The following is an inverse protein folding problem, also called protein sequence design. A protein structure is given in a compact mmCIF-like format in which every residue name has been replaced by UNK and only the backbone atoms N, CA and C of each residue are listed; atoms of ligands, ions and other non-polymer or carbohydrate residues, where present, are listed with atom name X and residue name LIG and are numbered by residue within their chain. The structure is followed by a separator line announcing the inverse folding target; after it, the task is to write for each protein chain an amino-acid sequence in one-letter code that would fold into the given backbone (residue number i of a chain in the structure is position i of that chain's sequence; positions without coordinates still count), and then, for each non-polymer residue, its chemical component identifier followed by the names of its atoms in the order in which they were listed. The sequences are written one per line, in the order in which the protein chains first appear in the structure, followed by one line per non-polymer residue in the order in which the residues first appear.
data_IF_643537416828
#
_entry.id   IF_643537416828
#
_cell.length_a   1.000
_cell.length_b   1.000
_cell.length_c   1.000
_cell.angle_alpha   90.00
_cell.angle_beta   90.00
_cell.angle_gamma   90.00
#
_symmetry.space_group_name_H-M   'P 1'
#
loop_
_entity.id
_entity.type
_entity.pdbx_description
1 polymer ?
#
# COMPACT_ATOMS: atom_id res chain seq x y z
N UNK A 1 14.87 -12.29 -14.77
CA UNK A 1 15.54 -12.34 -13.43
C UNK A 1 15.13 -10.76 -12.68
N UNK A 2 14.01 -10.86 -12.44
CA UNK A 2 13.87 -9.66 -12.11
C UNK A 2 14.50 -9.48 -10.40
N UNK A 3 15.18 -8.85 -10.33
CA UNK A 3 15.55 -8.76 -9.19
C UNK A 3 14.86 -8.05 -7.78
N UNK A 4 14.60 -8.29 -6.75
CA UNK A 4 13.57 -8.09 -5.73
C UNK A 4 14.38 -5.91 -5.24
N UNK A 5 13.32 -5.62 -6.08
CA UNK A 5 13.69 -3.76 -5.63
C UNK A 5 12.75 -3.57 -4.70
N UNK A 6 13.37 -3.50 -3.57
CA UNK A 6 12.48 -3.17 -2.12
C UNK A 6 12.01 -1.80 -2.75
N UNK A 7 10.51 -1.46 -1.53
CA UNK A 7 9.74 -0.42 -2.09
C UNK A 7 10.69 0.68 -1.99
N UNK A 8 11.48 1.16 -1.44
CA UNK A 8 12.22 2.37 -1.48
C UNK A 8 12.88 2.16 -2.80
N UNK A 9 13.34 1.89 -3.64
CA UNK A 9 13.99 1.78 -5.13
C UNK A 9 12.59 1.37 -5.71
N UNK A 10 11.78 1.20 -5.69
CA UNK A 10 11.07 1.47 -6.62
C UNK A 10 10.14 3.15 -6.80
N UNK A 11 9.76 3.20 -5.26
CA UNK A 11 9.14 4.58 -4.92
C UNK A 11 10.62 5.52 -5.36
N UNK A 12 11.67 5.57 -5.52
CA UNK A 12 12.90 6.38 -5.80
C UNK A 12 12.73 6.69 -7.12
N UNK A 13 11.56 6.11 -8.23
CA UNK A 13 11.52 6.48 -9.15
C UNK A 13 10.26 7.71 -9.86
N UNK A 14 10.25 7.49 -8.57
CA UNK A 14 8.88 8.73 -8.30
C UNK A 14 8.99 10.20 -8.06
N UNK A 15 9.03 11.08 -9.30
CA UNK A 15 9.85 12.30 -9.02
C UNK A 15 9.18 13.41 -8.02
N UNK A 16 7.69 12.72 -8.00
CA UNK A 16 7.51 13.77 -6.92
C UNK A 16 7.06 13.51 -5.48
N UNK A 17 8.26 14.27 -4.68
CA UNK A 17 8.35 14.12 -3.47
C UNK A 17 6.88 13.41 -2.19
N UNK A 18 6.18 14.66 -2.66
CA UNK A 18 4.84 14.20 -1.99
C UNK A 18 4.25 13.11 -2.26
N UNK A 19 3.98 12.66 -3.46
CA UNK A 19 3.49 11.48 -4.36
C UNK A 19 4.27 10.42 -3.74
N UNK A 20 5.52 10.65 -3.41
CA UNK A 20 6.30 9.52 -3.13
C UNK A 20 6.25 9.02 -1.55
N UNK A 21 5.80 9.56 -0.92
CA UNK A 21 5.53 9.69 0.79
C UNK A 21 4.35 9.20 1.00
N UNK A 22 3.34 9.79 0.21
CA UNK A 22 2.14 9.21 0.03
C UNK A 22 2.04 7.94 -0.36
N UNK A 23 2.49 6.98 -1.26
CA UNK A 23 2.63 6.06 -1.94
C UNK A 23 3.64 5.18 -0.74
N UNK A 24 4.34 5.40 -0.05
CA UNK A 24 5.18 4.96 1.27
C UNK A 24 4.65 4.83 2.21
N UNK A 25 3.50 5.43 2.58
CA UNK A 25 2.28 5.72 3.71
C UNK A 25 1.95 4.44 3.47
N UNK A 26 0.65 4.52 2.15
CA UNK A 26 0.02 3.48 1.84
C UNK A 26 0.33 2.20 1.69
N UNK A 27 1.62 1.99 1.08
CA UNK A 27 1.75 0.57 0.90
C UNK A 27 2.44 0.15 2.08
N UNK A 28 3.26 1.16 3.00
CA UNK A 28 3.31 0.53 4.74
C UNK A 28 2.58 0.12 5.54
N UNK A 29 0.83 1.14 5.64
CA UNK A 29 -0.19 0.51 6.08
C UNK A 29 -0.41 -0.71 5.64
N UNK A 30 -0.32 -1.17 4.73
CA UNK A 30 -0.96 -2.29 4.33
C UNK A 30 -0.06 -3.56 4.82
N UNK A 31 1.10 -3.54 4.31
CA UNK A 31 2.13 -4.32 5.46
C UNK A 31 2.23 -4.31 6.74
N UNK A 32 1.92 -3.42 7.20
CA UNK A 32 1.80 -3.55 8.76
C UNK A 32 0.68 -3.62 9.22
N UNK A 33 -0.82 -3.24 8.86
CA UNK A 33 -1.86 -3.65 9.53
C UNK A 33 -2.75 -4.55 8.72
N UNK A 34 -2.86 -5.21 8.12
CA UNK A 34 -3.25 -6.34 7.55
C UNK A 34 -2.18 -7.37 7.12
N UNK A 35 -2.03 -8.16 8.40
CA UNK A 35 -1.39 -9.45 8.82
C UNK A 35 -1.70 -10.55 7.38
N UNK A 36 -2.70 -10.44 6.68
CA UNK A 36 -2.86 -11.46 6.00
C UNK A 36 -2.61 -11.00 4.31
N UNK A 37 -1.45 -10.33 4.01
CA UNK A 37 -1.21 -9.63 3.20
C UNK A 37 -2.04 -9.08 1.99
N UNK A 38 -3.31 -9.03 2.23
CA UNK A 38 -4.33 -9.32 1.52
C UNK A 38 -5.59 -8.12 2.14
N UNK A 39 -5.56 -6.56 1.52
CA UNK A 39 -6.39 -5.82 2.23
C UNK A 39 -7.52 -5.65 1.22
N UNK A 40 -8.86 -5.37 1.55
CA UNK A 40 -10.12 -5.34 0.90
C UNK A 40 -9.73 -3.47 0.58
N UNK A 41 -10.18 -3.27 -0.40
CA UNK A 41 -9.79 -1.22 -0.71
C UNK A 41 -10.80 -0.90 0.26
N UNK A 42 -12.10 -1.34 0.91
CA UNK A 42 -12.61 -0.59 1.89
C UNK A 42 -11.94 -0.40 3.20
N UNK A 43 -11.24 -1.15 3.40
CA UNK A 43 -10.33 -1.56 4.70
C UNK A 43 -9.39 -0.52 4.96
N UNK A 44 -8.69 -0.57 3.63
CA UNK A 44 -7.46 0.20 3.57
C UNK A 44 -7.59 1.86 3.36
N UNK A 45 -9.01 2.35 2.65
CA UNK A 45 -9.87 3.58 2.68
C UNK A 45 -9.69 3.77 4.08
N UNK A 46 -11.03 3.08 5.14
CA UNK A 46 -11.10 3.33 6.52
C UNK A 46 -9.98 3.82 7.06
N UNK A 47 -9.07 2.79 7.19
CA UNK A 47 -8.21 3.07 8.11
C UNK A 47 -7.33 4.32 7.96
N UNK A 48 -7.10 4.84 6.45
CA UNK A 48 -6.37 5.91 6.20
C UNK A 48 -6.95 7.11 6.42
N UNK A 49 -8.15 7.08 6.66
CA UNK A 49 -9.55 8.33 6.72
C UNK A 49 -9.64 8.15 8.06
N UNK A 50 -9.66 6.98 8.65
CA UNK A 50 -9.07 7.69 10.46
C UNK A 50 -8.10 8.10 11.08
N UNK A 51 -6.75 7.02 10.73
CA UNK A 51 -5.55 7.60 10.59
C UNK A 51 -5.06 8.85 10.21
N UNK A 52 -5.22 9.31 9.06
CA UNK A 52 -4.72 10.37 8.42
C UNK A 52 -5.59 11.32 7.69
N UNK A 53 -6.93 11.45 7.88
CA UNK A 53 -8.10 12.44 7.82
C UNK A 53 -8.06 12.25 6.33
N UNK A 54 -7.55 11.32 5.63
CA UNK A 54 -7.39 11.43 3.72
C UNK A 54 -9.21 10.95 3.08
N UNK A 55 -8.84 11.72 2.37
CA UNK A 55 -10.52 11.39 1.54
C UNK A 55 -9.97 9.98 0.96
N UNK A 56 -11.30 9.28 0.67
CA UNK A 56 -11.27 8.06 0.20
C UNK A 56 -11.18 8.26 -1.36
N UNK A 57 -10.99 9.11 -2.00
CA UNK A 57 -10.48 9.42 -3.26
C UNK A 57 -9.33 9.22 -3.54
N UNK A 58 -8.11 10.24 -2.76
CA UNK A 58 -6.59 10.13 -2.62
C UNK A 58 -5.95 8.81 -2.15
N UNK A 59 -6.70 7.98 -1.18
CA UNK A 59 -6.32 6.38 -0.96
C UNK A 59 -6.39 5.35 -2.34
N UNK A 60 -7.66 5.53 -2.87
CA UNK A 60 -8.59 5.08 -3.84
C UNK A 60 -6.99 5.37 -5.27
N UNK A 61 -6.12 6.38 -5.49
CA UNK A 61 -5.50 6.87 -6.21
C UNK A 61 -4.05 6.30 -6.03
N UNK A 62 -3.71 6.51 -5.37
CA UNK A 62 -2.89 5.72 -3.95
C UNK A 62 -2.86 4.31 -4.44
N UNK A 63 -3.72 3.37 -4.26
CA UNK A 63 -3.74 2.46 -4.58
C UNK A 63 -3.24 1.75 -5.97
N UNK A 64 -4.28 2.54 -6.42
CA UNK A 64 -3.97 2.17 -8.46
C UNK A 64 -2.71 2.45 -8.28
N UNK A 65 -2.14 3.53 -8.22
CA UNK A 65 -0.67 4.11 -8.65
C UNK A 65 0.27 2.94 -8.33
N UNK A 66 0.23 2.24 -6.71
CA UNK A 66 1.17 1.44 -6.38
C UNK A 66 0.64 0.03 -7.05
N UNK A 67 0.02 -0.45 -7.93
CA UNK A 67 -0.61 -1.37 -8.50
C UNK A 67 0.53 -1.38 -10.00
N UNK A 68 0.28 -0.05 -11.02
CA UNK A 68 0.77 0.52 -11.57
C UNK A 68 1.87 -0.02 -11.22
N UNK A 69 2.94 0.47 -10.63
CA UNK A 69 3.90 0.52 -9.83
C UNK A 69 4.78 -1.08 -9.61
N UNK A 70 3.92 -1.85 -9.69
CA UNK A 70 3.93 -3.55 -9.56
C UNK A 70 4.36 -3.42 -7.90
N UNK A 71 3.87 -2.81 -6.86
CA UNK A 71 4.48 -2.72 -5.15
C UNK A 71 3.25 -4.05 -4.38
N UNK A 72 1.74 -3.44 -5.98
CA UNK A 72 0.53 -4.07 -5.02
C UNK A 72 0.13 -4.73 -6.04
N UNK A 73 -0.36 -6.29 -6.17
CA UNK A 73 -1.42 -6.86 -7.17
C UNK A 73 -2.35 -6.48 -6.52
N UNK A 74 -3.40 -6.17 -7.73
CA UNK A 74 -4.55 -6.30 -7.45
C UNK A 74 -5.62 -7.63 -8.15
N UNK A 75 -6.44 -8.07 -7.19
CA UNK A 75 -7.28 -9.08 -7.30
C UNK A 75 -9.26 -9.11 -7.16
N UNK A 76 -9.84 -9.55 -6.97
CA UNK A 76 -11.11 -9.73 -6.56
C UNK A 76 -11.14 -10.75 -5.15
N UNK A 77 -12.22 -10.49 -4.30
CA UNK A 77 -11.99 -11.28 -3.35
C UNK A 77 -13.11 -12.72 -3.31
N UNK A 78 -12.51 -13.61 -2.91
CA UNK A 78 -12.91 -15.00 -3.57
C UNK A 78 -14.83 -15.23 -3.28
N UNK A 79 -14.90 -14.71 -2.14
CA UNK A 79 -16.17 -14.62 -1.61
C UNK A 79 -17.68 -14.30 -1.76
N UNK A 80 -17.10 -12.92 -2.49
CA UNK A 80 -17.86 -12.06 -3.77
C UNK A 80 -17.86 -11.62 -5.01
N UNK A 81 -16.53 -12.25 -5.50
CA UNK A 81 -16.23 -11.94 -6.45
C UNK A 81 -16.14 -10.65 -7.28
N UNK A 82 -16.46 -9.63 -5.99
CA UNK A 82 -16.29 -8.43 -6.65
C UNK A 82 -15.67 -7.03 -6.06
N UNK A 83 -15.79 -7.68 -4.68
CA UNK A 83 -14.45 -6.73 -3.83
C UNK A 83 -13.36 -6.50 -4.13
N UNK A 84 -12.66 -5.77 -4.38
CA UNK A 84 -11.10 -5.39 -4.82
C UNK A 84 -10.08 -5.50 -3.87
N UNK A 85 -9.29 -6.42 -3.49
CA UNK A 85 -8.10 -6.77 -2.80
C UNK A 85 -7.21 -6.61 -3.29
N UNK A 86 -5.71 -5.67 -2.58
CA UNK A 86 -4.63 -5.81 -2.38
C UNK A 86 -3.79 -6.45 -1.95
N UNK A 87 -2.39 -7.30 -3.17
CA UNK A 87 -1.49 -7.89 -1.98
C UNK A 87 -0.17 -6.96 -2.13
N UNK A 88 0.35 -7.31 -1.19
CA UNK A 88 1.91 -6.72 -1.55
C UNK A 88 2.86 -7.95 -2.53
N UNK A 89 3.33 -7.47 -3.44
CA UNK A 89 3.97 -8.63 -4.40
C UNK A 89 4.70 -9.01 -4.22
N UNK A 90 5.99 -8.05 -3.53
CA UNK A 90 7.52 -7.94 -2.52
C UNK A 90 7.42 -7.13 -1.51
N UNK A 91 7.87 -7.99 -0.85
CA UNK A 91 8.16 -7.76 1.21
C UNK A 91 9.42 -6.20 0.83
N UNK A 92 9.51 -5.40 0.61
CA UNK A 92 10.60 -4.69 1.16
C UNK A 92 10.50 -4.53 2.56
N UNK A 93 12.46 -4.41 3.01
CA UNK A 93 12.14 -4.62 4.54
C UNK A 93 11.55 -3.13 4.65
N UNK A 94 10.67 -3.28 5.93
CA UNK A 94 10.16 -2.09 6.53
C UNK A 94 10.96 -1.57 7.79
N UNK A 95 12.03 -0.57 7.81
CA UNK A 95 12.66 -0.16 8.53
C UNK A 95 12.06 0.09 9.90
N UNK A 96 12.07 -0.47 11.13
CA UNK A 96 11.49 -0.77 12.49
C UNK A 96 10.62 0.81 12.84
N UNK A 97 11.35 2.01 12.73
CA UNK A 97 11.22 2.94 12.82
C UNK A 97 9.89 3.69 12.19
N UNK A 98 9.42 2.93 11.12
CA UNK A 98 8.70 3.63 10.57
C UNK A 98 7.32 2.58 10.88
N UNK A 99 7.35 1.10 10.93
CA UNK A 99 6.72 0.26 11.82
C UNK A 99 5.90 0.98 13.30
N UNK A 100 6.86 1.62 14.22
CA UNK A 100 6.98 2.12 15.44
C UNK A 100 5.57 3.07 15.05
N UNK A 101 5.95 3.92 14.08
CA UNK A 101 5.58 5.58 13.98
C UNK A 101 4.09 4.96 13.64
N UNK A 102 3.61 4.16 12.69
CA UNK A 102 2.37 3.45 12.64
C UNK A 102 1.66 2.75 13.59
N UNK A 103 2.46 2.31 14.67
CA UNK A 103 1.67 1.60 15.50
C UNK A 103 1.56 -0.04 15.36
N UNK A 104 2.62 -0.60 15.01
CA UNK A 104 2.51 -1.82 14.97
C UNK A 104 2.96 -2.85 15.92
#
# INVERSE_FOLDING_TARGET
MAGIKGLWAILGSVDNAEDREDLALVATAIQVHFAGRIARERSVVEFMAVRFRWPASRTRRRLGALVELGVLRVSRDLADNWTKVFEVVDRPHVPAAIAVELGA
#
